data_IF_840640349247
#
_entry.id   IF_840640349247
#
_cell.length_a   1.000
_cell.length_b   1.000
_cell.length_c   1.000
_cell.angle_alpha   90.00
_cell.angle_beta   90.00
_cell.angle_gamma   90.00
#
_symmetry.space_group_name_H-M   'P 1'
#
loop_
_entity.id
_entity.type
_entity.pdbx_description
1 polymer ?
#
# COMPACT_ATOMS: atom_id res chain seq x y z
N UNK A 1 14.81 -16.36 19.01
CA UNK A 1 14.19 -14.49 19.55
C UNK A 1 15.18 -13.79 19.95
N UNK A 2 15.60 -12.65 18.92
CA UNK A 2 16.84 -11.59 18.90
C UNK A 2 15.60 -10.41 19.45
N UNK A 3 16.61 -9.07 19.85
CA UNK A 3 16.22 -8.22 19.94
C UNK A 3 16.17 -7.28 18.04
N UNK A 4 14.90 -6.11 18.60
CA UNK A 4 14.57 -5.23 17.42
C UNK A 4 15.91 -4.37 16.92
N UNK A 5 17.41 -4.14 17.95
CA UNK A 5 18.39 -4.02 16.96
C UNK A 5 19.02 -4.85 16.61
N UNK A 6 18.72 -6.45 17.16
CA UNK A 6 19.66 -7.05 16.14
C UNK A 6 19.09 -7.59 14.74
N UNK A 7 17.62 -7.17 14.70
CA UNK A 7 16.96 -7.88 13.44
C UNK A 7 16.93 -6.46 12.55
N UNK A 8 17.55 -5.02 13.15
CA UNK A 8 17.84 -4.03 12.10
C UNK A 8 18.88 -4.39 11.77
N UNK A 9 20.16 -4.74 12.74
CA UNK A 9 21.30 -4.83 11.95
C UNK A 9 21.58 -5.90 10.82
N UNK A 10 20.95 -6.79 11.30
CA UNK A 10 20.88 -7.95 10.47
C UNK A 10 20.16 -7.71 8.84
N UNK A 11 19.51 -6.39 8.96
CA UNK A 11 18.79 -6.46 7.72
C UNK A 11 19.75 -4.68 7.21
N UNK A 12 20.32 -4.63 7.86
CA UNK A 12 20.99 -3.42 7.62
C UNK A 12 19.75 -2.02 7.38
N UNK A 13 19.11 -2.20 8.16
CA UNK A 13 17.74 -0.81 8.41
C UNK A 13 18.45 -0.33 9.57
N UNK A 14 18.99 1.32 9.05
CA UNK A 14 19.01 2.11 10.36
C UNK A 14 17.87 2.60 11.06
N UNK A 15 18.26 2.39 12.43
CA UNK A 15 17.52 2.33 13.48
C UNK A 15 17.77 3.86 14.41
N UNK A 16 16.93 4.49 14.79
CA UNK A 16 17.17 5.62 16.02
C UNK A 16 16.74 5.75 17.16
N UNK A 17 17.25 5.86 18.59
CA UNK A 17 16.58 5.37 20.32
C UNK A 17 17.35 6.58 20.23
N UNK A 18 16.02 7.21 21.91
CA UNK A 18 16.67 8.12 22.46
C UNK A 18 16.11 9.52 22.03
N UNK A 19 15.40 9.76 21.16
CA UNK A 19 14.74 10.62 20.71
C UNK A 19 13.18 11.16 21.52
N UNK A 20 13.06 12.39 21.58
CA UNK A 20 11.50 12.58 22.02
C UNK A 20 10.66 12.75 21.54
N UNK A 21 10.02 11.25 21.12
CA UNK A 21 9.20 10.85 20.40
C UNK A 21 7.79 11.78 20.47
N UNK A 22 7.36 12.31 21.79
CA UNK A 22 6.70 12.89 21.90
C UNK A 22 6.67 14.78 21.20
N UNK A 23 7.74 15.11 21.89
CA UNK A 23 7.91 16.38 20.81
C UNK A 23 7.53 16.59 18.90
N UNK A 24 8.23 15.23 18.58
CA UNK A 24 8.07 15.15 17.56
C UNK A 24 6.76 15.05 16.91
N UNK A 25 5.85 14.29 17.80
CA UNK A 25 4.56 14.32 17.47
C UNK A 25 3.76 15.13 17.61
N UNK A 26 4.25 16.14 18.35
CA UNK A 26 3.49 17.75 18.91
C UNK A 26 3.47 18.74 17.48
N UNK A 27 4.88 18.21 17.06
CA UNK A 27 5.51 19.22 15.56
C UNK A 27 4.24 18.20 14.32
N UNK A 28 4.31 17.05 14.24
CA UNK A 28 3.92 17.15 13.35
C UNK A 28 2.30 17.26 13.27
N UNK A 29 1.65 17.77 14.30
CA UNK A 29 0.44 17.74 14.18
C UNK A 29 -0.20 19.15 14.55
N UNK A 30 0.98 20.09 14.43
CA UNK A 30 0.93 21.49 14.07
C UNK A 30 1.43 21.85 12.83
N UNK A 31 2.55 21.49 12.35
CA UNK A 31 2.72 21.54 10.96
C UNK A 31 2.37 20.29 9.61
N UNK A 32 2.21 19.48 9.89
CA UNK A 32 1.65 18.21 8.88
C UNK A 32 2.98 17.32 8.80
N UNK A 33 2.74 16.52 8.26
CA UNK A 33 3.78 15.86 7.32
C UNK A 33 5.13 16.71 7.25
N UNK A 34 6.35 16.14 7.54
CA UNK A 34 7.17 17.17 6.76
C UNK A 34 8.41 15.62 6.55
N UNK A 35 9.21 16.50 5.91
CA UNK A 35 10.54 15.45 5.13
C UNK A 35 11.73 15.86 6.23
N UNK A 36 12.33 14.46 6.54
CA UNK A 36 13.41 13.85 7.36
C UNK A 36 14.72 13.27 7.01
N UNK A 37 15.79 13.58 7.32
CA UNK A 37 16.73 12.75 6.56
C UNK A 37 17.19 11.97 8.32
N UNK A 38 17.27 10.43 7.73
CA UNK A 38 18.36 9.82 9.23
C UNK A 38 19.31 9.39 8.63
N UNK A 39 20.51 9.43 9.27
CA UNK A 39 21.65 9.32 8.41
C UNK A 39 23.11 9.00 10.25
N UNK A 40 24.00 8.27 9.88
CA UNK A 40 25.28 8.44 10.84
C UNK A 40 26.26 9.78 10.67
N UNK A 41 26.34 10.62 11.90
CA UNK A 41 27.06 11.49 11.96
C UNK A 41 28.45 11.40 11.13
N UNK A 42 28.97 9.62 11.34
CA UNK A 42 29.88 9.59 10.63
C UNK A 42 30.29 9.69 9.13
N UNK A 43 29.18 10.00 8.44
CA UNK A 43 28.98 9.83 7.09
C UNK A 43 28.05 11.05 6.69
N UNK A 44 27.60 11.79 7.45
CA UNK A 44 26.97 13.02 6.92
C UNK A 44 27.45 14.25 8.22
N UNK A 45 27.13 15.46 8.08
CA UNK A 45 27.10 16.46 9.19
C UNK A 45 25.45 16.85 9.19
N UNK A 46 25.06 17.55 10.44
CA UNK A 46 24.00 17.87 11.04
C UNK A 46 23.54 18.72 9.86
N UNK A 47 24.26 19.54 9.17
CA UNK A 47 23.87 20.75 8.27
C UNK A 47 23.81 20.24 6.68
N UNK A 48 24.11 19.26 6.42
CA UNK A 48 24.05 18.26 5.03
C UNK A 48 22.83 17.69 5.27
N UNK A 49 22.54 16.74 6.47
CA UNK A 49 21.44 16.03 6.69
C UNK A 49 19.98 17.03 6.68
N UNK A 50 19.85 18.06 7.23
CA UNK A 50 19.05 18.79 7.44
C UNK A 50 18.95 19.56 5.65
N UNK A 51 20.41 19.91 4.69
CA UNK A 51 20.20 20.30 3.91
C UNK A 51 19.34 18.77 2.53
N UNK A 52 19.54 17.88 2.98
CA UNK A 52 19.11 16.41 2.31
C UNK A 52 17.41 16.74 2.63
N UNK A 53 17.26 16.51 4.09
CA UNK A 53 15.61 16.65 4.28
C UNK A 53 14.76 17.96 3.56
N UNK A 54 15.06 19.34 3.51
CA UNK A 54 14.76 20.13 2.69
C UNK A 54 14.78 19.71 1.27
N UNK A 55 15.99 19.55 0.55
CA UNK A 55 15.91 19.01 -0.85
C UNK A 55 14.60 17.92 -1.36
N UNK A 56 14.01 17.09 -0.50
CA UNK A 56 13.23 16.03 -0.95
C UNK A 56 11.98 16.89 -1.24
N UNK A 57 11.68 16.73 -2.60
CA UNK A 57 10.40 17.39 -2.62
C UNK A 57 9.28 16.64 -2.14
N UNK A 58 9.30 15.51 -1.86
CA UNK A 58 8.41 14.85 -1.21
C UNK A 58 8.03 14.00 -2.33
N UNK A 59 6.51 12.90 -1.56
CA UNK A 59 6.36 11.67 -2.58
C UNK A 59 5.33 12.12 -3.66
N UNK A 60 4.70 13.23 -3.65
CA UNK A 60 3.96 13.80 -4.71
C UNK A 60 4.51 13.73 -6.45
N UNK A 61 3.76 12.91 -6.88
CA UNK A 61 4.01 12.61 -8.20
C UNK A 61 4.83 11.60 -8.51
N UNK A 62 5.55 10.72 -7.08
CA UNK A 62 6.42 9.76 -7.04
C UNK A 62 5.82 8.29 -7.55
N UNK A 63 5.81 7.65 -8.65
CA UNK A 63 5.59 6.03 -8.20
C UNK A 63 6.52 5.04 -8.23
N UNK A 64 6.66 5.03 -6.83
CA UNK A 64 7.17 4.10 -6.07
C UNK A 64 6.63 2.71 -6.00
N UNK A 65 5.52 2.60 -6.41
CA UNK A 65 4.80 1.10 -6.59
C UNK A 65 5.32 0.14 -7.74
N UNK A 66 6.10 0.76 -8.71
CA UNK A 66 6.92 -0.01 -9.74
C UNK A 66 8.12 0.21 -8.98
N UNK A 67 9.04 0.27 -8.32
CA UNK A 67 10.03 0.29 -7.50
C UNK A 67 10.24 -0.67 -6.52
N UNK A 68 8.75 -0.75 -6.01
CA UNK A 68 8.97 -1.82 -4.82
C UNK A 68 8.53 -3.14 -5.36
N UNK A 69 7.85 -3.20 -6.74
CA UNK A 69 7.01 -4.47 -7.35
C UNK A 69 8.10 -5.72 -7.37
N UNK A 70 7.20 -6.87 -7.18
CA UNK A 70 8.39 -8.30 -7.95
C UNK A 70 8.83 -7.66 -9.03
N UNK A 71 10.00 -8.56 -9.34
CA UNK A 71 10.62 -8.61 -11.02
C UNK A 71 9.93 -9.59 -11.55
N UNK A 72 9.45 -11.17 -10.66
CA UNK A 72 9.25 -12.28 -11.25
C UNK A 72 8.03 -12.69 -10.74
N UNK A 73 6.85 -13.14 -10.94
CA UNK A 73 5.90 -13.75 -11.03
C UNK A 73 6.05 -14.60 -9.45
N UNK A 74 5.10 -14.76 -8.86
CA UNK A 74 5.77 -16.10 -7.60
C UNK A 74 4.16 -16.71 -6.96
N UNK A 75 4.13 -17.67 -6.10
CA UNK A 75 2.92 -18.45 -5.81
C UNK A 75 3.16 -18.38 -4.30
N UNK A 76 2.27 -17.86 -3.65
CA UNK A 76 1.81 -18.26 -2.50
C UNK A 76 0.51 -18.74 -1.67
N UNK A 77 1.51 -19.86 -1.13
CA UNK A 77 0.58 -20.63 -0.31
C UNK A 77 0.10 -20.88 1.36
N UNK A 78 0.89 -20.12 1.81
CA UNK A 78 0.96 -20.27 2.72
C UNK A 78 0.00 -19.53 3.69
N UNK A 79 -0.90 -20.11 4.91
CA UNK A 79 -1.59 -19.82 5.54
C UNK A 79 -1.11 -18.76 6.46
N UNK A 80 -1.74 -17.92 8.04
CA UNK A 80 -1.44 -17.04 8.89
C UNK A 80 -0.72 -17.95 10.13
N UNK A 81 0.47 -17.14 10.58
CA UNK A 81 1.38 -18.07 11.69
C UNK A 81 0.31 -18.31 12.69
N UNK A 82 0.59 -19.58 13.94
CA UNK A 82 1.44 -20.14 14.03
C UNK A 82 1.16 -21.09 13.21
N UNK A 83 -0.20 -21.71 12.39
CA UNK A 83 -0.98 -22.53 11.83
C UNK A 83 -0.15 -23.18 10.73
N UNK A 84 0.47 -22.20 10.13
CA UNK A 84 0.98 -21.99 8.83
C UNK A 84 0.36 -23.42 7.61
N UNK A 85 -1.02 -23.12 8.17
CA UNK A 85 -1.58 -23.51 6.62
C UNK A 85 -0.95 -24.23 5.03
N UNK A 86 -1.30 -24.75 4.44
CA UNK A 86 -0.54 -24.91 2.96
C UNK A 86 -1.98 -24.83 2.44
N UNK A 87 -1.74 -24.59 1.25
CA UNK A 87 -2.97 -24.34 0.37
C UNK A 87 -2.92 -25.52 -1.26
N UNK A 88 -3.99 -25.93 -1.84
CA UNK A 88 -3.09 -26.48 -3.25
C UNK A 88 -2.82 -25.37 -4.21
N UNK A 89 -2.39 -25.59 -5.17
CA UNK A 89 -2.01 -24.69 -6.59
C UNK A 89 -3.10 -24.06 -7.26
N UNK A 90 -4.03 -24.07 -7.08
CA UNK A 90 -5.61 -23.63 -7.26
C UNK A 90 -5.44 -21.85 -6.69
N UNK A 91 -5.07 -20.87 -8.16
CA UNK A 91 -4.98 -19.76 -7.88
C UNK A 91 -6.06 -18.87 -7.88
N UNK A 92 -7.21 -18.86 -7.71
CA UNK A 92 -8.64 -18.47 -7.95
C UNK A 92 -8.08 -16.94 -7.90
N UNK A 93 -7.63 -16.19 -6.87
CA UNK A 93 -6.84 -14.99 -6.78
C UNK A 93 -5.81 -14.81 -7.45
N UNK A 94 -5.89 -13.67 -8.08
CA UNK A 94 -4.25 -12.90 -8.84
C UNK A 94 -3.80 -11.40 -8.12
N UNK A 95 -3.32 -11.14 -7.40
CA UNK A 95 -3.02 -10.07 -6.39
C UNK A 95 -1.65 -9.24 -7.51
N UNK A 96 -1.86 -8.35 -7.60
CA UNK A 96 -0.94 -7.30 -8.68
C UNK A 96 -0.05 -6.84 -6.99
N UNK A 97 1.08 -6.58 -7.15
CA UNK A 97 2.24 -6.21 -6.40
C UNK A 97 2.62 -4.66 -6.04
N UNK A 98 2.38 -3.89 -5.83
CA UNK A 98 2.27 -2.49 -5.34
C UNK A 98 3.23 -2.41 -3.88
N UNK A 99 3.81 -3.13 -3.39
CA UNK A 99 4.67 -3.48 -2.11
C UNK A 99 4.04 -4.24 -1.34
N UNK A 100 3.36 -5.30 -1.63
CA UNK A 100 2.74 -6.29 -0.92
C UNK A 100 3.11 -6.81 0.51
N UNK A 101 2.59 -6.38 1.99
CA UNK A 101 2.82 -7.14 2.93
C UNK A 101 2.63 -8.56 2.86
N UNK A 102 3.43 -9.70 3.63
CA UNK A 102 3.32 -10.90 3.25
C UNK A 102 2.22 -11.52 4.25
N UNK A 103 1.85 -10.75 5.44
CA UNK A 103 0.59 -11.03 6.40
C UNK A 103 -0.45 -10.59 5.20
N UNK A 104 -0.80 -9.94 4.60
CA UNK A 104 -1.79 -9.79 3.45
C UNK A 104 -2.17 -11.29 2.93
N UNK A 105 -1.37 -11.49 2.06
CA UNK A 105 -1.03 -12.54 1.24
C UNK A 105 -1.66 -13.92 2.14
N UNK A 106 -1.15 -14.04 3.73
CA UNK A 106 -1.27 -14.86 4.27
C UNK A 106 -2.98 -14.88 4.83
N UNK A 107 -3.00 -13.60 4.86
CA UNK A 107 -4.80 -13.74 5.26
C UNK A 107 -5.82 -13.96 3.92
N UNK A 108 -5.25 -13.39 2.86
CA UNK A 108 -5.66 -13.95 1.46
C UNK A 108 -6.00 -15.45 1.60
N UNK A 109 -4.96 -15.98 1.73
CA UNK A 109 -4.81 -17.53 1.76
C UNK A 109 -5.75 -18.33 2.22
N UNK A 110 -6.37 -17.50 3.84
CA UNK A 110 -6.64 -18.18 4.81
C UNK A 110 -8.53 -18.15 4.20
N UNK A 111 -8.89 -17.24 3.43
CA UNK A 111 -10.03 -17.33 2.77
C UNK A 111 -10.28 -17.64 1.51
N UNK A 112 -9.19 -17.32 0.25
CA UNK A 112 -9.23 -17.52 -0.67
C UNK A 112 -8.45 -18.74 -1.38
N UNK A 113 -8.02 -19.58 -0.71
CA UNK A 113 -6.74 -20.52 -1.15
C UNK A 113 -5.15 -19.66 -1.57
N UNK A 114 -4.64 -20.43 -2.91
CA UNK A 114 -3.33 -19.93 -2.62
C UNK A 114 -3.70 -18.54 -4.10
N UNK A 115 -2.49 -18.11 -3.74
CA UNK A 115 -2.27 -16.72 -4.28
C UNK A 115 -1.30 -16.81 -4.86
N UNK A 116 -1.82 -15.94 -6.37
CA UNK A 116 -0.21 -15.82 -7.70
C UNK A 116 -0.17 -14.39 -7.57
N UNK A 117 1.05 -13.92 -7.29
CA UNK A 117 1.46 -12.76 -7.24
C UNK A 117 2.16 -12.46 -8.20
N UNK A 118 2.04 -11.31 -9.16
CA UNK A 118 2.51 -10.45 -10.40
C UNK A 118 3.01 -9.49 -10.12
N UNK A 119 3.62 -8.73 -10.75
CA UNK A 119 4.47 -7.65 -11.06
C UNK A 119 3.27 -6.38 -11.26
N UNK A 120 3.59 -5.07 -10.57
CA UNK A 120 2.70 -4.07 -11.14
C UNK A 120 2.41 -3.59 -12.25
N UNK A 121 3.16 -3.91 -13.33
CA UNK A 121 2.72 -3.48 -14.95
C UNK A 121 2.49 -4.63 -15.67
N UNK A 122 2.44 -6.24 -15.00
CA UNK A 122 1.73 -7.31 -16.07
C UNK A 122 0.56 -6.90 -16.60
N UNK A 123 0.18 -6.72 -18.25
CA UNK A 123 -0.95 -6.46 -18.68
C UNK A 123 -2.22 -7.14 -18.45
N UNK A 124 -3.05 -6.58 -18.39
CA UNK A 124 -4.48 -7.35 -18.49
C UNK A 124 -4.58 -8.99 -19.44
N UNK A 125 -4.39 -8.59 -20.17
CA UNK A 125 -4.41 -9.36 -21.61
C UNK A 125 -3.63 -11.24 -21.00
N UNK A 126 -2.61 -10.54 -20.38
CA UNK A 126 -1.52 -12.12 -19.79
C UNK A 126 -2.38 -12.42 -18.55
N UNK A 127 -3.40 -11.77 -17.30
CA UNK A 127 -3.65 -11.92 -16.32
C UNK A 127 -5.11 -12.88 -16.55
N UNK A 128 -5.99 -12.73 -17.71
CA UNK A 128 -6.74 -12.82 -18.01
C UNK A 128 -7.25 -14.66 -18.83
N UNK A 129 -5.78 -14.55 -19.13
CA UNK A 129 -5.49 -15.87 -19.37
C UNK A 129 -5.95 -17.08 -18.28
N UNK A 130 -5.50 -16.77 -17.15
CA UNK A 130 -5.28 -17.48 -16.07
C UNK A 130 -6.50 -17.59 -15.49
N UNK A 131 -8.06 -17.25 -16.35
CA UNK A 131 -8.99 -16.98 -15.69
C UNK A 131 -9.19 -16.77 -14.25
N UNK A 132 -8.94 -15.76 -13.47
CA UNK A 132 -8.83 -15.42 -12.47
C UNK A 132 -10.39 -15.33 -11.82
N UNK A 133 -10.55 -15.79 -10.82
CA UNK A 133 -11.81 -15.78 -10.12
C UNK A 133 -12.34 -13.87 -9.32
N UNK A 134 -10.79 -13.70 -8.98
CA UNK A 134 -10.72 -11.83 -8.22
C UNK A 134 -9.49 -11.74 -9.21
N UNK A 135 -9.61 -10.51 -8.71
CA UNK A 135 -8.36 -9.35 -8.34
C UNK A 135 -8.30 -8.99 -7.07
N UNK A 136 -6.74 -9.37 -6.87
CA UNK A 136 -6.39 -8.30 -5.57
C UNK A 136 -5.56 -7.52 -5.68
N UNK A 137 -5.34 -5.81 -5.58
CA UNK A 137 -4.84 -4.60 -5.53
C UNK A 137 -4.05 -4.43 -4.33
N UNK A 138 -3.03 -4.71 -4.06
CA UNK A 138 -2.28 -4.40 -2.73
C UNK A 138 -1.33 -3.15 -2.21
N UNK A 139 -1.53 -3.02 -1.11
CA UNK A 139 -0.89 -1.71 -0.63
C UNK A 139 0.16 -1.42 -1.04
N UNK A 140 1.10 -0.12 -1.14
CA UNK A 140 2.61 0.36 -1.48
C UNK A 140 2.16 1.39 -1.35
N UNK A 141 3.88 1.78 -1.20
CA UNK A 141 4.10 3.32 -1.38
C UNK A 141 3.87 4.30 -2.74
N UNK A 142 3.82 5.31 -2.51
CA UNK A 142 4.13 6.69 -3.58
C UNK A 142 2.62 7.17 -3.42
N UNK A 143 2.80 8.09 -4.87
CA UNK A 143 1.21 8.40 -4.92
C UNK A 143 0.68 7.61 -6.12
N UNK A 144 -0.84 7.68 -6.16
CA UNK A 144 -1.71 6.53 -6.99
C UNK A 144 -1.80 7.40 -8.70
N UNK A 145 -1.41 8.75 -8.55
CA UNK A 145 -1.92 9.54 -10.05
C UNK A 145 -0.99 8.89 -10.95
N UNK A 146 0.04 8.75 -10.73
CA UNK A 146 1.13 8.81 -11.83
C UNK A 146 1.30 7.42 -12.08
N UNK A 147 0.18 6.60 -11.43
CA UNK A 147 0.03 5.11 -11.84
C UNK A 147 -0.47 4.73 -12.96
N UNK A 148 -0.62 5.55 -14.52
CA UNK A 148 -1.26 5.31 -15.23
C UNK A 148 -1.82 3.89 -15.70
N UNK A 149 -0.70 3.36 -15.79
CA UNK A 149 -0.14 1.88 -16.21
C UNK A 149 -1.18 0.62 -15.43
N UNK A 150 -1.61 0.75 -14.05
CA UNK A 150 -1.76 0.28 -13.06
C UNK A 150 -3.65 0.72 -13.77
N UNK A 151 -4.40 1.67 -13.58
CA UNK A 151 -5.26 2.53 -13.56
C UNK A 151 -5.83 1.98 -14.39
N UNK A 152 -5.39 2.27 -16.09
CA UNK A 152 -6.04 1.85 -17.39
C UNK A 152 -6.22 0.54 -17.35
N UNK A 153 -5.19 -0.57 -17.05
CA UNK A 153 -5.72 -2.35 -16.48
C UNK A 153 -6.89 -2.14 -15.69
N UNK A 154 -6.78 -1.52 -14.53
CA UNK A 154 -8.06 -1.68 -13.34
C UNK A 154 -9.35 -1.51 -14.19
N UNK A 155 -9.69 -0.29 -15.11
CA UNK A 155 -10.79 0.07 -16.10
C UNK A 155 -11.02 -1.61 -16.68
N UNK A 156 -9.65 -1.78 -17.42
CA UNK A 156 -10.56 -3.39 -18.17
C UNK A 156 -10.89 -4.51 -17.78
N UNK A 157 -10.27 -4.54 -15.90
CA UNK A 157 -11.20 -5.32 -15.42
C UNK A 157 -12.35 -5.11 -14.99
N UNK A 158 -12.34 -3.81 -14.72
CA UNK A 158 -14.05 -3.32 -14.37
C UNK A 158 -15.10 -3.49 -15.24
N UNK A 159 -14.42 -3.64 -16.97
CA UNK A 159 -15.48 -3.36 -17.68
C UNK A 159 -15.32 -5.07 -17.99
N UNK A 160 -14.62 -5.76 -17.83
CA UNK A 160 -14.25 -7.18 -17.82
C UNK A 160 -15.75 -7.81 -16.75
N UNK A 161 -16.32 -6.94 -15.80
CA UNK A 161 -16.60 -7.68 -14.38
C UNK A 161 -16.18 -8.32 -13.28
N UNK A 162 -14.97 -8.42 -13.80
CA UNK A 162 -13.86 -8.89 -12.62
C UNK A 162 -13.96 -8.65 -11.47
N UNK A 163 -14.42 -9.41 -10.26
CA UNK A 163 -14.28 -9.05 -8.87
C UNK A 163 -12.65 -8.48 -8.35
N UNK A 164 -13.07 -7.21 -8.53
CA UNK A 164 -11.37 -6.52 -7.40
C UNK A 164 -11.88 -5.77 -6.30
N UNK A 165 -10.73 -6.17 -5.61
CA UNK A 165 -10.69 -5.41 -3.77
C UNK A 165 -9.51 -5.17 -4.12
N UNK A 166 -8.91 -4.13 -3.21
CA UNK A 166 -8.00 -3.19 -3.29
C UNK A 166 -7.92 -2.59 -1.79
N UNK A 167 -6.40 -2.65 -1.29
CA UNK A 167 -5.69 -2.06 -0.02
C UNK A 167 -5.20 -0.61 0.12
N UNK A 168 -5.40 -0.17 0.85
CA UNK A 168 -4.55 1.44 0.80
C UNK A 168 -4.09 1.87 -0.27
N UNK A 169 -3.05 1.80 -1.29
CA UNK A 169 -2.69 2.34 -2.55
C UNK A 169 -3.53 1.96 -3.73
N UNK A 170 -4.02 0.28 -3.31
CA UNK A 170 -4.52 -0.68 -4.44
C UNK A 170 -6.57 0.04 -4.46
N UNK A 171 -6.62 0.17 -3.43
CA UNK A 171 -8.08 1.22 -3.07
C UNK A 171 -8.28 2.25 -3.71
N UNK A 172 -6.83 3.31 -3.72
CA UNK A 172 -7.17 4.31 -4.09
C UNK A 172 -6.50 4.12 -6.19
N UNK A 173 -5.84 3.07 -6.55
CA UNK A 173 -6.20 3.22 -7.83
C UNK A 173 -7.26 2.81 -8.28
N UNK A 174 -8.30 1.59 -7.58
CA UNK A 174 -9.50 1.31 -7.89
C UNK A 174 -10.51 2.73 -7.95
N UNK A 175 -10.11 3.59 -7.08
CA UNK A 175 -11.20 4.19 -7.36
C UNK A 175 -11.05 5.53 -8.26
N UNK A 176 -9.53 5.66 -8.66
CA UNK A 176 -9.36 6.81 -9.97
C UNK A 176 -9.45 5.71 -10.84
N UNK A 177 -9.59 4.71 -10.94
CA UNK A 177 -10.03 3.77 -12.29
C UNK A 177 -11.49 4.02 -12.33
N UNK A 178 -12.15 3.72 -11.42
CA UNK A 178 -13.47 4.45 -11.05
C UNK A 178 -13.59 5.59 -11.68
N UNK A 179 -13.51 6.57 -11.75
CA UNK A 179 -13.32 8.20 -11.80
C UNK A 179 -13.52 9.39 -10.59
N UNK A 180 -12.95 8.38 -9.19
CA UNK A 180 -12.72 9.71 -8.02
C UNK A 180 -11.60 10.42 -8.62
N UNK A 181 -11.91 11.30 -7.71
CA UNK A 181 -10.06 12.04 -7.50
C UNK A 181 -9.15 11.70 -6.25
N UNK A 182 -7.99 12.14 -5.84
CA UNK A 182 -7.06 12.22 -4.74
C UNK A 182 -6.81 13.05 -4.48
N UNK A 183 -6.84 13.45 -3.36
CA UNK A 183 -5.88 14.96 -2.63
C UNK A 183 -4.90 14.36 -1.79
N UNK A 184 -4.04 15.18 -1.42
CA UNK A 184 -3.07 15.43 -0.41
C UNK A 184 -3.41 15.80 1.04
N UNK A 185 -3.46 14.94 2.04
CA UNK A 185 -4.06 15.37 3.34
C UNK A 185 -3.01 16.19 3.97
N UNK A 186 -3.32 17.13 5.40
CA UNK A 186 -1.99 17.53 6.02
C UNK A 186 -1.63 16.49 6.73
N UNK A 187 -2.06 15.45 7.21
CA UNK A 187 -1.88 14.79 8.22
C UNK A 187 -2.36 12.92 7.48
N UNK A 188 -3.32 12.69 6.94
CA UNK A 188 -3.01 11.90 6.65
C UNK A 188 -4.19 10.57 7.30
N UNK A 189 -4.68 9.71 7.27
CA UNK A 189 -5.56 8.78 8.30
C UNK A 189 -5.02 7.73 9.14
N UNK A 190 -4.09 7.65 10.13
CA UNK A 190 -3.32 6.56 10.53
C UNK A 190 -3.91 5.96 11.98
N UNK A 191 -4.63 5.08 12.27
CA UNK A 191 -5.57 4.22 12.73
C UNK A 191 -6.61 3.30 12.74
N UNK A 192 -6.65 2.78 13.51
CA UNK A 192 -8.08 1.45 13.60
C UNK A 192 -9.14 2.36 14.01
N UNK A 193 -9.64 3.34 14.37
CA UNK A 193 -10.46 4.41 14.83
C UNK A 193 -11.44 4.98 13.79
N UNK A 194 -11.08 5.01 12.18
CA UNK A 194 -11.64 6.18 11.99
C UNK A 194 -12.97 5.88 11.52
N UNK A 195 -14.10 6.17 11.38
CA UNK A 195 -15.17 6.44 10.91
C UNK A 195 -15.46 7.03 9.56
N UNK A 196 -15.98 5.76 8.60
CA UNK A 196 -16.68 5.87 7.36
C UNK A 196 -18.40 5.40 7.24
N UNK A 197 -18.85 7.02 6.74
CA UNK A 197 -19.79 6.67 6.47
C UNK A 197 -20.43 5.92 5.03
N UNK A 198 -21.28 4.92 4.84
CA UNK A 198 -21.95 4.47 3.63
C UNK A 198 -22.74 5.66 3.44
N UNK A 199 -22.94 6.20 2.47
CA UNK A 199 -23.46 7.36 1.82
C UNK A 199 -25.04 6.52 1.59
N UNK A 200 -25.21 5.99 1.17
CA UNK A 200 -26.43 4.91 0.62
C UNK A 200 -27.40 4.51 1.91
N UNK A 201 -26.83 3.62 2.75
CA UNK A 201 -27.62 3.77 3.84
C UNK A 201 -27.27 4.54 4.99
N UNK A 202 -26.52 5.11 5.21
CA UNK A 202 -26.26 5.99 6.32
C UNK A 202 -25.73 5.48 7.71
N UNK A 203 -25.22 4.42 7.21
CA UNK A 203 -24.54 3.61 8.67
C UNK A 203 -22.96 3.70 8.63
N UNK A 204 -22.58 4.21 9.61
CA UNK A 204 -21.21 4.79 9.70
C UNK A 204 -20.94 3.41 10.56
N UNK A 205 -19.49 2.85 9.45
CA UNK A 205 -18.53 1.59 10.25
C UNK A 205 -17.16 2.03 10.44
N UNK A 206 -16.50 1.65 11.58
CA UNK A 206 -15.02 1.63 12.15
C UNK A 206 -14.41 1.14 11.54
N UNK A 207 -13.15 1.88 10.74
CA UNK A 207 -12.44 1.15 9.40
C UNK A 207 -10.65 1.29 9.98
N UNK A 208 -10.15 0.62 9.98
CA UNK A 208 -8.25 0.77 9.87
C UNK A 208 -7.82 1.50 8.63
N UNK A 209 -7.32 2.58 8.63
CA UNK A 209 -6.82 3.58 7.62
C UNK A 209 -5.28 3.68 7.58
N UNK A 210 -4.51 3.46 6.76
CA UNK A 210 -3.18 3.85 6.97
C UNK A 210 -2.74 4.08 5.23
N UNK A 211 -3.23 5.88 5.37
CA UNK A 211 -3.17 6.60 4.05
C UNK A 211 -2.45 7.81 4.83
N UNK A 212 -1.25 7.48 4.18
CA UNK A 212 -0.07 8.97 4.74
C UNK A 212 -0.36 10.00 4.21
N UNK A 213 -0.44 10.17 3.10
CA UNK A 213 -0.21 11.42 1.81
C UNK A 213 -1.40 11.74 0.87
N UNK A 214 -2.44 11.07 0.87
CA UNK A 214 -3.62 10.94 -0.24
C UNK A 214 -4.82 9.94 -0.02
N UNK A 215 -5.81 11.35 -0.32
CA UNK A 215 -7.25 10.39 0.17
C UNK A 215 -7.99 10.30 -0.87
N UNK A 216 -9.27 9.83 -0.96
CA UNK A 216 -9.95 9.63 -1.88
C UNK A 216 -10.95 11.01 -1.66
N UNK A 217 -11.75 12.19 -2.50
CA UNK A 217 -12.40 12.71 -2.26
C UNK A 217 -13.62 13.02 -2.46
N UNK A 218 -14.16 11.73 -3.37
CA UNK A 218 -15.76 11.30 -3.54
C UNK A 218 -15.91 9.89 -4.08
N UNK A 219 -16.76 9.22 -3.50
CA UNK A 219 -17.13 7.77 -3.36
C UNK A 219 -17.85 8.53 -5.20
N UNK A 220 -17.33 7.34 -5.93
CA UNK A 220 -18.05 7.19 -7.27
C UNK A 220 -19.00 6.20 -7.10
N UNK A 221 -20.23 6.84 -7.59
CA UNK A 221 -21.28 6.00 -7.85
C UNK A 221 -21.02 5.33 -9.21
N UNK A 222 -20.65 3.89 -8.66
CA UNK A 222 -20.62 2.58 -9.96
C UNK A 222 -21.98 2.65 -10.40
N UNK A 223 -22.57 3.77 -12.03
CA UNK A 223 -23.48 3.53 -12.20
C UNK A 223 -23.93 1.84 -12.83
N UNK A 224 -24.72 1.39 -12.36
CA UNK A 224 -25.20 0.15 -12.69
C UNK A 224 -25.72 0.06 -14.28
#
# INVERSE_FOLDING_TARGET
>A
KGTLGEFLKKNEVIGISDVDTREITTILREKGAMNCCIASLSVISDKEAVAKAKAFEGLKGMDLAKVVSTDKEYKWNEGVWPENNKFNDEYPVIAYDYGIKENILRLLCEHVGSVKVVNAKTPFEEIIKYNPKGIFLSNGPGDPEPCDYAIEKIKKFLENKTPIFGICLGHQLLALAGGANTYKMKFGHHGANHPVQDMASKDVFITSQNLSLIHISEPTRLRS
#
